data_IF_119710412632
#
_entry.id   IF_119710412632
#
_cell.length_a   1.000
_cell.length_b   1.000
_cell.length_c   1.000
_cell.angle_alpha   90.00
_cell.angle_beta   90.00
_cell.angle_gamma   90.00
#
_symmetry.space_group_name_H-M   'P 1'
#
loop_
_entity.id
_entity.type
_entity.pdbx_description
1 polymer ?
#
# COMPACT_ATOMS: atom_id res chain seq x y z
N UNK A 1 1.33 -7.57 6.83
CA UNK A 1 0.74 -8.75 7.17
C UNK A 1 0.96 -9.59 6.29
N UNK A 2 1.68 -10.29 5.95
CA UNK A 2 1.17 -10.65 4.62
C UNK A 2 0.43 -12.30 5.06
N UNK A 3 -0.67 -12.68 4.56
CA UNK A 3 -1.81 -13.56 4.61
C UNK A 3 -1.80 -14.79 3.93
N UNK A 4 -1.07 -16.12 4.05
CA UNK A 4 -1.45 -17.18 3.42
C UNK A 4 -1.43 -18.34 4.06
N UNK A 5 -2.16 -19.52 3.64
CA UNK A 5 -2.22 -20.70 3.93
C UNK A 5 -1.36 -21.30 4.79
N UNK A 6 -1.53 -21.88 5.62
CA UNK A 6 0.16 -22.72 6.28
C UNK A 6 0.99 -21.61 7.30
N UNK A 7 0.76 -20.04 6.75
CA UNK A 7 1.77 -19.43 7.53
C UNK A 7 2.19 -19.69 8.95
N UNK A 8 3.09 -19.78 9.24
CA UNK A 8 3.86 -19.99 10.16
C UNK A 8 4.06 -18.94 12.18
N UNK A 9 3.64 -17.62 11.52
CA UNK A 9 3.69 -16.94 12.90
C UNK A 9 2.17 -15.36 12.42
N UNK A 10 2.01 -15.48 13.57
CA UNK A 10 0.79 -14.46 13.66
C UNK A 10 -0.58 -15.07 13.64
N UNK A 11 -1.58 -14.32 14.76
CA UNK A 11 -3.01 -14.94 14.52
C UNK A 11 -3.73 -14.83 13.32
N UNK A 12 -4.34 -15.69 13.06
CA UNK A 12 -5.06 -16.38 11.84
C UNK A 12 -6.26 -16.27 12.51
N UNK A 13 -7.44 -15.84 12.32
CA UNK A 13 -8.94 -15.67 12.64
C UNK A 13 -10.21 -16.15 10.88
N UNK A 14 -11.03 -16.36 11.58
CA UNK A 14 -12.20 -16.85 10.43
C UNK A 14 -11.87 -15.88 9.21
N UNK A 15 -11.95 -14.55 9.46
CA UNK A 15 -12.56 -13.63 8.58
C UNK A 15 -10.71 -13.40 7.93
N UNK A 16 -9.42 -13.90 8.50
CA UNK A 16 -8.46 -13.72 7.83
C UNK A 16 -8.46 -15.12 6.90
N UNK A 17 -8.64 -16.05 7.25
CA UNK A 17 -8.46 -17.44 6.38
C UNK A 17 -9.26 -17.39 5.75
N UNK A 18 -10.40 -16.41 5.30
CA UNK A 18 -11.45 -15.73 3.76
C UNK A 18 -10.38 -15.47 2.90
N UNK A 19 -9.34 -14.50 2.82
CA UNK A 19 -8.13 -14.34 2.50
C UNK A 19 -6.93 -15.21 2.28
N UNK A 20 -6.80 -16.31 2.73
CA UNK A 20 -5.76 -16.48 2.93
C UNK A 20 -5.30 -18.07 1.68
N UNK A 21 -4.27 -16.96 0.53
CA UNK A 21 -4.72 -17.78 -0.54
C UNK A 21 -3.02 -18.94 -0.10
N UNK A 22 -3.20 -19.86 -0.96
CA UNK A 22 -1.99 -21.06 -1.43
C UNK A 22 -0.43 -19.82 -1.54
N UNK A 23 0.80 -20.10 -0.77
CA UNK A 23 1.51 -19.76 -0.89
C UNK A 23 2.94 -20.50 -0.76
N UNK A 24 4.24 -21.20 -2.12
CA UNK A 24 4.74 -22.09 -2.01
C UNK A 24 5.84 -21.52 -1.61
N UNK A 25 6.52 -20.07 -1.18
CA UNK A 25 7.97 -19.68 -0.87
C UNK A 25 7.65 -19.43 0.65
N UNK A 26 8.77 -19.43 1.40
CA UNK A 26 9.34 -18.94 2.51
C UNK A 26 7.75 -17.81 2.93
N UNK A 27 7.81 -17.69 4.71
CA UNK A 27 6.76 -16.19 4.79
C UNK A 27 7.74 -14.88 4.67
N UNK A 28 7.20 -14.42 4.04
CA UNK A 28 7.40 -12.63 4.13
C UNK A 28 6.71 -11.75 4.76
N UNK A 29 7.41 -11.10 5.30
CA UNK A 29 6.67 -9.96 6.51
C UNK A 29 6.96 -8.74 6.31
N UNK A 30 7.88 -8.21 5.97
CA UNK A 30 8.50 -7.02 4.51
C UNK A 30 7.23 -6.65 4.35
N UNK A 31 6.57 -5.09 3.75
CA UNK A 31 5.58 -4.93 2.60
C UNK A 31 6.19 -4.38 1.60
N UNK A 32 7.02 -4.10 1.23
CA UNK A 32 7.41 -3.44 0.43
C UNK A 32 8.30 -4.97 -0.54
N UNK A 33 8.92 -6.07 0.52
CA UNK A 33 9.06 -6.96 -0.48
C UNK A 33 7.53 -7.99 -0.80
N UNK A 34 6.78 -8.07 -0.11
CA UNK A 34 5.40 -8.30 -0.24
C UNK A 34 4.75 -7.81 -1.79
N UNK A 35 4.94 -6.37 -1.57
CA UNK A 35 4.30 -6.01 -2.81
C UNK A 35 5.41 -6.34 -4.56
N UNK A 36 6.69 -6.44 -4.33
CA UNK A 36 7.51 -7.19 -5.30
C UNK A 36 7.24 -8.63 -5.07
N UNK A 37 6.89 -9.47 -4.44
CA UNK A 37 6.72 -10.99 -4.68
C UNK A 37 5.51 -11.39 -5.35
N UNK A 38 4.37 -10.35 -4.81
CA UNK A 38 2.86 -10.92 -4.91
C UNK A 38 2.43 -9.42 -6.63
N UNK A 39 3.52 -8.60 -6.84
CA UNK A 39 3.72 -8.09 -7.95
C UNK A 39 2.36 -7.14 -7.85
N UNK A 40 2.03 -6.72 -6.63
CA UNK A 40 0.89 -5.90 -6.41
C UNK A 40 1.03 -4.88 -7.52
N UNK A 41 -0.40 -4.13 -7.48
CA UNK A 41 -0.17 -3.05 -8.55
C UNK A 41 -1.07 -2.00 -8.19
N UNK A 42 -1.70 -2.60 -7.07
CA UNK A 42 -2.66 -1.13 -5.80
C UNK A 42 -2.70 -1.87 -4.24
N UNK A 43 -2.47 -0.38 -3.75
CA UNK A 43 -2.15 -0.55 -2.29
C UNK A 43 -3.49 -0.16 -1.60
N UNK A 44 -3.71 -0.25 -0.68
CA UNK A 44 -4.86 -0.09 0.33
C UNK A 44 -4.56 -0.06 1.93
N UNK A 45 -3.89 1.29 2.01
CA UNK A 45 -3.67 1.41 3.53
C UNK A 45 -4.70 1.79 4.65
N UNK A 46 -4.76 0.81 5.83
CA UNK A 46 -6.08 0.61 6.71
C UNK A 46 -5.35 -0.09 7.84
N UNK A 47 -4.05 0.40 8.13
CA UNK A 47 -3.13 0.00 9.34
C UNK A 47 -3.09 1.16 10.23
N UNK A 48 -3.16 2.76 10.16
CA UNK A 48 -2.64 3.76 11.06
C UNK A 48 -1.37 3.78 11.25
N UNK A 49 -0.45 3.48 10.04
CA UNK A 49 1.30 3.07 10.35
C UNK A 49 1.65 3.75 9.16
N UNK A 50 2.87 4.88 8.79
CA UNK A 50 2.88 5.12 7.79
C UNK A 50 3.92 4.30 7.02
N UNK A 51 4.28 4.10 6.01
CA UNK A 51 4.35 3.06 5.05
C UNK A 51 5.48 3.81 4.20
N UNK A 52 6.47 3.09 3.60
CA UNK A 52 7.32 3.10 2.54
C UNK A 52 7.20 2.40 1.44
N UNK A 53 6.25 1.49 1.08
CA UNK A 53 6.28 0.25 0.42
C UNK A 53 5.64 0.98 -0.78
N UNK A 54 4.96 2.17 -1.15
CA UNK A 54 4.29 2.30 -2.21
C UNK A 54 5.53 2.55 -3.69
N UNK A 55 6.58 2.80 -3.53
CA UNK A 55 7.49 2.70 -4.74
C UNK A 55 7.91 1.55 -5.30
N UNK A 56 7.41 0.49 -4.27
CA UNK A 56 7.57 -0.66 -4.96
C UNK A 56 6.63 -1.05 -6.48
N UNK A 57 5.39 -0.48 -6.23
CA UNK A 57 4.64 -0.34 -6.93
C UNK A 57 4.72 -0.10 -8.42
N UNK A 58 5.73 0.88 -8.29
CA UNK A 58 5.87 1.42 -9.52
C UNK A 58 6.98 0.54 -10.62
N UNK A 59 7.62 -0.99 -10.04
CA UNK A 59 7.93 -1.20 -10.73
C UNK A 59 7.16 -2.25 -11.31
N UNK A 60 6.09 -3.42 -10.70
CA UNK A 60 4.65 -3.34 -11.23
C UNK A 60 3.83 -2.95 -12.01
N UNK A 61 3.69 -1.86 -12.14
CA UNK A 61 2.83 -0.75 -12.68
C UNK A 61 3.34 0.43 -13.41
N UNK A 62 2.58 1.15 -13.98
CA UNK A 62 3.18 2.33 -14.60
C UNK A 62 2.01 3.48 -13.82
N UNK A 63 0.89 2.83 -13.38
CA UNK A 63 -0.12 4.12 -12.98
C UNK A 63 -0.94 3.26 -11.69
N UNK A 64 0.11 3.25 -10.50
CA UNK A 64 -0.44 2.34 -9.59
C UNK A 64 -1.52 3.11 -8.72
N UNK A 65 -2.41 2.22 -8.03
CA UNK A 65 -3.26 2.71 -7.20
C UNK A 65 -2.49 2.48 -5.30
N UNK A 66 -2.76 3.81 -4.89
CA UNK A 66 -2.31 4.04 -3.48
C UNK A 66 -3.80 4.90 -2.84
N UNK A 67 -4.24 4.28 -1.88
CA UNK A 67 -5.16 4.67 -1.27
C UNK A 67 -5.00 4.29 0.46
N UNK A 68 -4.11 5.49 1.22
CA UNK A 68 -3.59 5.72 2.77
C UNK A 68 -5.57 5.83 3.25
N UNK A 69 -5.83 5.25 3.47
CA UNK A 69 -7.18 5.85 4.20
C UNK A 69 -7.46 5.43 5.51
N UNK A 70 -6.60 5.37 6.68
CA UNK A 70 -6.24 5.68 7.98
C UNK A 70 -6.22 7.22 8.24
N UNK A 71 -7.15 7.76 9.61
CA UNK A 71 -7.28 8.67 9.85
C UNK A 71 -6.90 9.01 11.53
N UNK A 72 -6.48 9.75 12.12
CA UNK A 72 -6.31 11.16 11.50
C UNK A 72 -5.33 11.21 10.54
N UNK A 73 -4.66 12.33 9.61
CA UNK A 73 -4.29 12.82 8.49
C UNK A 73 -2.56 11.90 9.03
N UNK A 74 -2.64 12.58 10.80
CA UNK A 74 -1.20 12.01 11.38
C UNK A 74 -0.92 10.79 11.12
N UNK A 75 -2.32 9.71 11.06
CA UNK A 75 -2.21 8.09 10.95
C UNK A 75 -1.84 7.76 9.31
N UNK A 76 -2.52 8.61 8.37
CA UNK A 76 -2.05 8.04 7.27
C UNK A 76 -0.69 7.56 7.01
N UNK A 77 -1.04 6.53 6.06
CA UNK A 77 0.15 5.96 5.31
C UNK A 77 1.54 6.21 4.72
N UNK A 78 0.55 7.49 4.24
CA UNK A 78 1.41 8.28 2.84
C UNK A 78 0.66 9.47 3.19
N UNK A 79 1.57 10.84 2.67
CA UNK A 79 0.61 11.83 2.25
C UNK A 79 0.43 12.16 1.12
N UNK A 80 -0.53 12.33 0.28
CA UNK A 80 -0.29 12.91 -1.31
C UNK A 80 0.92 13.45 -1.93
N UNK A 81 1.77 13.77 -1.07
CA UNK A 81 2.76 14.80 -1.63
C UNK A 81 3.95 13.60 -2.00
N UNK A 82 3.99 12.89 -0.75
CA UNK A 82 4.92 11.74 -1.10
C UNK A 82 4.26 10.42 -1.84
N UNK A 83 2.87 9.84 -2.12
CA UNK A 83 2.37 9.37 -2.81
C UNK A 83 2.96 9.92 -4.41
N UNK A 84 2.67 11.24 -4.72
CA UNK A 84 2.74 11.23 -6.09
C UNK A 84 4.43 11.47 -6.23
N UNK A 85 5.04 11.91 -5.41
CA UNK A 85 6.89 11.87 -5.93
C UNK A 85 7.52 10.72 -5.88
N UNK A 86 6.76 9.64 -4.72
CA UNK A 86 7.29 7.86 -4.97
C UNK A 86 6.98 7.26 -6.56
N UNK A 87 6.27 8.16 -7.31
CA UNK A 87 5.58 7.76 -8.33
C UNK A 87 5.75 8.37 -9.87
N UNK A 88 6.46 9.22 -9.51
CA UNK A 88 6.84 10.34 -10.17
C UNK A 88 5.52 10.62 -11.93
N UNK A 89 4.19 10.79 -10.34
CA UNK A 89 2.93 11.73 -10.34
C UNK A 89 2.22 10.80 -11.22
N UNK A 90 2.81 9.82 -11.18
CA UNK A 90 1.52 8.50 -11.86
C UNK A 90 0.82 8.02 -11.10
N UNK A 91 0.19 8.43 -9.78
CA UNK A 91 -0.61 7.28 -8.74
C UNK A 91 -1.91 7.37 -9.12
N UNK A 92 -2.49 6.60 -9.39
CA UNK A 92 -4.17 6.91 -8.70
C UNK A 92 -4.32 7.13 -7.22
N UNK A 93 -4.89 8.28 -6.98
CA UNK A 93 -4.61 8.83 -4.74
C UNK A 93 -5.80 9.11 -4.63
N UNK A 94 -6.47 8.57 -3.52
CA UNK A 94 -7.98 8.85 -2.83
C UNK A 94 -7.02 8.91 -1.60
N UNK A 95 -7.47 9.38 -0.30
CA UNK A 95 -7.41 9.46 0.98
C UNK A 95 -8.39 9.27 1.69
N UNK A 96 -8.40 8.67 2.69
CA UNK A 96 -9.75 8.66 3.91
C UNK A 96 -9.50 9.92 4.97
N UNK A 97 -8.07 11.09 5.13
CA UNK A 97 -8.04 12.00 5.67
C UNK A 97 -7.98 12.72 4.29
N UNK A 98 -8.38 14.02 4.45
CA UNK A 98 -8.10 15.61 3.95
C UNK A 98 -6.56 15.98 3.77
N UNK A 99 -5.96 16.28 2.42
CA UNK A 99 -5.18 16.44 2.17
C UNK A 99 -4.75 17.87 1.71
N UNK A 100 -3.88 18.85 1.48
CA UNK A 100 -3.80 20.10 0.37
C UNK A 100 -3.81 19.38 -0.83
N UNK A 101 -4.38 20.25 -1.44
CA UNK A 101 -4.30 20.20 -3.29
C UNK A 101 -2.75 20.00 -3.40
N UNK A 102 -2.23 19.45 -4.43
CA UNK A 102 -0.96 19.46 -4.88
C UNK A 102 -0.58 20.36 -6.40
N UNK A 103 0.26 21.13 -6.45
CA UNK A 103 0.60 21.78 -7.84
C UNK A 103 1.59 20.77 -8.69
N UNK A 104 1.24 19.62 -9.86
CA UNK A 104 2.31 19.08 -10.19
C UNK A 104 2.43 20.09 -11.78
N UNK A 105 3.16 20.11 -12.34
CA UNK A 105 3.10 20.43 -13.55
C UNK A 105 2.49 21.46 -13.97
N UNK A 106 2.11 22.52 -13.17
CA UNK A 106 1.66 23.47 -13.20
C UNK A 106 -0.36 23.70 -13.23
N UNK A 107 -0.22 21.75 -12.93
CA UNK A 107 -1.68 21.62 -12.63
C UNK A 107 -2.09 21.23 -11.48
N UNK A 108 -2.90 21.65 -10.85
CA UNK A 108 -3.90 21.70 -8.88
C UNK A 108 -4.62 20.11 -9.55
N UNK A 109 -3.95 19.03 -8.64
CA UNK A 109 -4.45 17.83 -7.97
C UNK A 109 -4.98 17.38 -6.77
#
# INVERSE_FOLDING_TARGET
MFITKGRKSGRMDDLKQLYAHPWDKDDVSDLHKIVEVVQATALLGVSGTPQKACQALMKNNNRPIIFPMSNPTSQAECTAEQAFSWTENKCIFASGSPFPKLTIDDKEI
#
